data_IF_558604209461
#
_entry.id   IF_558604209461
#
_cell.length_a   1.000
_cell.length_b   1.000
_cell.length_c   1.000
_cell.angle_alpha   90.00
_cell.angle_beta   90.00
_cell.angle_gamma   90.00
#
_symmetry.space_group_name_H-M   'P 1'
#
loop_
_entity.id
_entity.type
_entity.pdbx_description
1 polymer ?
#
# COMPACT_ATOMS: atom_id res chain seq x y z
N UNK A 1 23.55 0.27 -8.08
CA UNK A 1 22.51 0.63 -8.01
C UNK A 1 21.99 0.25 -6.40
N UNK A 2 21.86 1.18 -5.67
CA UNK A 2 21.68 1.28 -4.00
C UNK A 2 20.23 1.02 -3.78
N UNK A 3 20.46 1.09 -2.54
CA UNK A 3 19.01 0.43 -1.97
C UNK A 3 18.06 1.34 -1.73
N UNK A 4 16.72 1.51 -1.38
CA UNK A 4 16.18 2.50 -1.23
C UNK A 4 16.82 2.99 0.41
N UNK A 5 17.10 4.29 0.85
CA UNK A 5 17.60 4.65 2.17
C UNK A 5 16.31 4.88 3.27
N UNK A 6 15.07 4.91 2.20
CA UNK A 6 13.44 5.44 3.35
C UNK A 6 13.25 3.79 3.90
N UNK A 7 13.05 2.99 3.01
CA UNK A 7 12.18 1.62 3.32
C UNK A 7 13.83 0.29 3.55
N UNK A 8 13.49 -0.51 4.37
CA UNK A 8 13.74 -1.98 4.61
C UNK A 8 12.68 -3.16 4.42
N UNK A 9 13.71 -4.01 4.30
CA UNK A 9 12.70 -5.02 3.83
C UNK A 9 11.62 -5.99 5.33
N UNK A 10 10.49 -5.72 5.39
CA UNK A 10 9.83 -6.26 6.23
C UNK A 10 9.41 -5.31 6.76
N UNK A 11 9.65 -4.00 6.58
CA UNK A 11 8.83 -3.13 7.49
C UNK A 11 7.11 -3.45 7.27
N UNK A 12 6.05 -3.05 8.25
CA UNK A 12 4.92 -3.10 8.43
C UNK A 12 4.70 -1.80 8.68
N UNK A 13 3.55 -1.00 7.94
CA UNK A 13 2.79 0.36 8.50
C UNK A 13 1.09 0.31 8.73
N UNK A 14 0.60 0.24 9.75
CA UNK A 14 -0.46 0.28 9.81
C UNK A 14 -1.52 1.79 9.88
N UNK A 15 -2.98 1.71 9.28
CA UNK A 15 -3.09 3.28 8.99
C UNK A 15 -4.71 2.63 8.74
N UNK A 16 -5.53 3.39 9.20
CA UNK A 16 -7.38 3.52 8.30
C UNK A 16 -7.12 4.06 7.25
N UNK A 17 -6.34 4.58 6.68
CA UNK A 17 -6.27 5.31 5.26
C UNK A 17 -5.50 6.80 5.49
N UNK A 18 -5.34 7.11 6.39
CA UNK A 18 -3.89 8.13 6.67
C UNK A 18 -2.38 8.02 6.35
N UNK A 19 -1.99 8.80 5.56
CA UNK A 19 -0.24 8.44 5.23
C UNK A 19 0.21 7.86 6.62
N UNK A 20 0.89 6.95 7.06
CA UNK A 20 2.02 6.77 8.25
C UNK A 20 3.01 7.52 8.09
N UNK A 21 3.13 8.07 9.97
CA UNK A 21 4.26 8.82 9.83
C UNK A 21 5.36 8.62 9.09
N UNK A 22 6.21 7.70 9.62
CA UNK A 22 7.31 6.73 8.68
C UNK A 22 7.32 6.18 7.74
N UNK A 23 6.23 6.38 6.40
CA UNK A 23 6.23 6.18 5.20
C UNK A 23 6.28 7.01 4.33
N UNK A 24 7.69 6.84 3.83
CA UNK A 24 8.02 8.22 2.67
C UNK A 24 7.09 8.57 1.64
N UNK A 25 7.10 10.09 1.60
CA UNK A 25 5.76 10.73 0.85
C UNK A 25 5.75 10.25 -0.74
N UNK A 26 6.67 10.09 -1.29
CA UNK A 26 6.72 9.59 -2.76
C UNK A 26 6.06 8.16 -3.11
N UNK A 27 6.43 7.40 -1.49
CA UNK A 27 5.97 5.64 -1.71
C UNK A 27 4.14 6.07 -1.49
N UNK A 28 3.74 7.06 -0.64
CA UNK A 28 2.68 7.26 -0.14
C UNK A 28 1.73 7.46 -1.52
N UNK A 29 2.39 8.89 -2.20
CA UNK A 29 2.08 9.61 -3.38
C UNK A 29 1.53 7.92 -4.36
N UNK A 30 2.16 7.19 -4.56
CA UNK A 30 2.03 6.01 -5.61
C UNK A 30 0.63 5.17 -5.00
N UNK A 31 0.08 5.16 -3.35
CA UNK A 31 -0.47 3.70 -3.19
C UNK A 31 -1.61 4.65 -2.31
N UNK A 32 -1.75 5.93 -2.24
CA UNK A 32 -2.86 6.71 -1.18
C UNK A 32 -4.26 6.18 -1.45
N UNK A 33 -4.46 6.12 -2.84
CA UNK A 33 -6.13 5.72 -3.48
C UNK A 33 -5.87 4.38 -3.53
N UNK A 34 -5.07 3.48 -3.38
CA UNK A 34 -5.02 1.97 -3.26
C UNK A 34 -5.63 1.93 -1.75
N UNK A 35 -4.71 2.53 -0.75
CA UNK A 35 -5.02 2.68 0.77
C UNK A 35 -6.59 2.71 0.67
N UNK A 36 -7.08 4.07 -0.04
CA UNK A 36 -8.62 4.65 0.02
C UNK A 36 -9.43 3.46 0.03
N UNK A 37 -9.39 3.27 -1.50
CA UNK A 37 -9.91 2.02 -1.71
C UNK A 37 -10.08 0.93 -1.06
N UNK A 38 -8.87 0.03 -0.45
CA UNK A 38 -8.81 -0.67 0.52
C UNK A 38 -9.71 -1.06 1.80
N UNK A 39 -9.57 0.65 2.39
CA UNK A 39 -10.11 1.10 3.66
C UNK A 39 -11.59 0.74 3.69
N UNK A 40 -12.04 0.99 1.96
CA UNK A 40 -13.61 1.42 1.90
C UNK A 40 -14.37 0.43 1.41
N UNK A 41 -13.62 -0.62 0.47
CA UNK A 41 -14.33 -1.73 -0.16
C UNK A 41 -13.22 -2.84 -0.09
N UNK A 42 -13.46 -4.07 -0.02
CA UNK A 42 -12.78 -5.25 -0.89
C UNK A 42 -12.93 -5.48 -1.83
N UNK A 43 -13.46 -4.99 -2.75
CA UNK A 43 -14.34 -5.28 -4.18
C UNK A 43 -12.56 -5.28 -4.75
N UNK A 44 -12.67 -6.17 -5.85
CA UNK A 44 -10.92 -6.18 -6.96
C UNK A 44 -11.45 -4.81 -7.10
N UNK A 45 -9.86 -4.19 -7.15
CA UNK A 45 -9.03 -3.17 -8.25
C UNK A 45 -9.37 -3.63 -9.34
N UNK A 46 -9.68 -2.86 -10.39
CA UNK A 46 -9.30 -2.76 -11.97
C UNK A 46 -9.05 -3.65 -12.45
N UNK A 47 -7.99 -4.27 -12.07
CA UNK A 47 -6.57 -5.57 -12.75
C UNK A 47 -6.45 -6.80 -11.58
N UNK A 48 -7.72 -7.44 -11.85
CA UNK A 48 -7.66 -8.73 -11.14
C UNK A 48 -6.26 -9.21 -11.23
N UNK A 49 -5.28 -9.13 -11.16
CA UNK A 49 -3.91 -9.31 -11.97
C UNK A 49 -2.86 -9.64 -10.62
N UNK A 50 -2.49 -8.05 -10.34
CA UNK A 50 -1.75 -7.54 -9.12
C UNK A 50 -3.06 -7.38 -7.56
N UNK A 51 -3.66 -7.15 -7.90
CA UNK A 51 -4.46 -7.31 -6.86
C UNK A 51 -5.81 -8.47 -6.78
N UNK A 52 -5.83 -8.20 -5.34
CA UNK A 52 -7.78 -9.33 -5.26
C UNK A 52 -7.94 -9.07 -4.10
N UNK A 53 -9.47 -9.28 -3.56
CA UNK A 53 -10.15 -9.19 -2.84
C UNK A 53 -8.81 -8.70 -1.24
N UNK A 54 -9.78 -7.28 -0.91
CA UNK A 54 -8.51 -6.86 0.07
C UNK A 54 -7.07 -6.82 0.32
N UNK A 55 -6.43 -7.37 -1.07
CA UNK A 55 -4.96 -7.15 -1.28
C UNK A 55 -4.84 -6.14 -2.63
N UNK A 56 -3.66 -5.57 -2.37
CA UNK A 56 -2.96 -4.96 -3.65
C UNK A 56 -1.56 -4.77 -3.53
N UNK A 57 -0.85 -5.62 -4.53
CA UNK A 57 1.00 -5.15 -4.68
C UNK A 57 1.09 -3.96 -5.65
N UNK A 58 1.46 -2.95 -5.35
CA UNK A 58 2.03 -1.72 -5.38
C UNK A 58 3.82 -1.57 -4.87
N UNK A 59 3.79 -0.61 -6.33
CA UNK A 59 5.76 -0.18 -6.04
C UNK A 59 5.73 1.49 -6.06
N UNK A 60 6.58 1.73 -5.25
CA UNK A 60 7.59 3.16 -5.31
C UNK A 60 7.58 3.40 -7.16
N UNK A 61 7.10 4.97 -7.17
CA UNK A 61 7.62 5.73 -8.60
C UNK A 61 9.50 5.81 -8.32
N UNK A 62 10.20 5.94 -7.42
CA UNK A 62 11.35 5.41 -7.73
C UNK A 62 12.15 4.10 -8.23
N UNK A 63 11.72 4.00 -9.74
CA UNK A 63 12.58 3.04 -10.25
C UNK A 63 13.98 3.12 -10.60
N UNK A 64 15.05 3.71 -9.78
CA UNK A 64 16.03 3.97 -9.52
C UNK A 64 16.81 2.19 -8.67
N UNK A 65 15.58 2.73 -7.89
CA UNK A 65 15.73 1.83 -6.22
C UNK A 65 14.55 1.64 -5.55
N UNK A 66 13.68 0.50 -6.32
CA UNK A 66 12.56 -0.41 -6.33
C UNK A 66 12.28 -0.60 -4.96
N UNK A 67 11.07 -0.81 -4.54
CA UNK A 67 10.18 -0.70 -3.45
C UNK A 67 9.32 -1.15 -3.68
N UNK A 68 8.83 -2.72 -3.20
CA UNK A 68 7.39 -3.27 -3.72
C UNK A 68 6.74 -3.30 -2.29
N UNK A 69 5.28 -2.52 -1.92
CA UNK A 69 4.59 -2.57 -0.89
C UNK A 69 3.20 -3.85 -1.24
N UNK A 70 3.40 -4.92 -0.38
CA UNK A 70 2.00 -5.53 -0.38
C UNK A 70 0.40 -4.31 0.78
N UNK A 71 -0.13 -4.25 0.62
CA UNK A 71 -1.36 -3.80 0.70
C UNK A 71 -2.43 -4.90 1.62
N UNK A 72 -2.30 -4.95 2.63
CA UNK A 72 -3.43 -5.87 2.87
C UNK A 72 -4.59 -5.04 3.70
N UNK A 73 -6.09 -5.45 3.86
CA UNK A 73 -6.85 -5.42 5.13
C UNK A 73 -6.36 -6.24 6.21
N UNK A 74 -6.81 -5.31 7.22
CA UNK A 74 -6.34 -6.46 8.59
C UNK A 74 -7.57 -7.10 9.08
N UNK A 75 -8.65 -6.78 8.75
CA UNK A 75 -9.85 -7.44 8.79
C UNK A 75 -11.10 -7.50 8.09
N UNK A 76 -11.92 -7.94 7.72
CA UNK A 76 -13.11 -7.90 7.12
C UNK A 76 -14.42 -6.84 7.53
N UNK A 77 -14.14 -7.05 8.88
CA UNK A 77 -14.99 -6.26 10.01
C UNK A 77 -14.68 -4.66 10.35
N UNK A 78 -13.58 -4.41 9.96
CA UNK A 78 -12.94 -2.93 9.76
C UNK A 78 -13.64 -2.03 9.74
N UNK A 79 -14.88 -2.12 8.89
CA UNK A 79 -16.05 -2.12 7.85
C UNK A 79 -17.00 -1.37 9.12
N UNK A 80 -16.39 0.17 9.75
CA UNK A 80 -17.75 0.71 10.63
C UNK A 80 -17.30 2.19 9.94
N UNK A 81 -17.98 2.45 8.72
CA UNK A 81 -18.91 3.71 8.12
C UNK A 81 -19.72 3.50 7.36
#
# INVERSE_FOLDING_TARGET
>A
METCPKHQEGEKFITDFRKPNALCEDAWGCMEKFVFTLAHTSEPLFWNDWSRQGKAVVCCNDGYRPVTFLLETLDEEARSF
#
